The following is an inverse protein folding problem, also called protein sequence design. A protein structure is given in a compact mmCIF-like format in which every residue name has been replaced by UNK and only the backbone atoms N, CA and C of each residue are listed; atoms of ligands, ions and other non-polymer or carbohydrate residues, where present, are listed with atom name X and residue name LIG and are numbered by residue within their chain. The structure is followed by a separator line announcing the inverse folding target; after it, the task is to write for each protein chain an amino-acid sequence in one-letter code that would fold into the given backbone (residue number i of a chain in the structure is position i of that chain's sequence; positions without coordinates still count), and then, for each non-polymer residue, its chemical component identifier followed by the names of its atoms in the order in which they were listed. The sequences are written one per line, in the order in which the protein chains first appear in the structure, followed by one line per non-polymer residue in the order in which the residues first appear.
data_IF_201909824653
#
_entry.id   IF_201909824653
#
_cell.length_a   1.000
_cell.length_b   1.000
_cell.length_c   1.000
_cell.angle_alpha   90.00
_cell.angle_beta   90.00
_cell.angle_gamma   90.00
#
_symmetry.space_group_name_H-M   'P 1'
#
loop_
_entity.id
_entity.type
_entity.pdbx_description
1 polymer ?
#
# COMPACT_ATOMS: atom_id res chain seq x y z
N UNK A 1 -15.93 -24.89 -2.64
CA UNK A 1 -15.19 -24.10 -3.00
C UNK A 1 -13.87 -24.71 -3.85
N UNK A 2 -13.16 -25.50 -3.15
CA UNK A 2 -12.09 -26.23 -3.81
C UNK A 2 -12.32 -27.06 -5.56
N UNK A 3 -13.29 -27.44 -5.37
CA UNK A 3 -13.78 -28.04 -6.60
C UNK A 3 -14.59 -27.35 -7.57
N UNK A 4 -15.01 -25.81 -7.25
CA UNK A 4 -15.46 -25.12 -8.10
C UNK A 4 -14.38 -24.53 -8.68
N UNK A 5 -13.27 -24.42 -8.20
CA UNK A 5 -11.77 -23.61 -8.29
C UNK A 5 -11.41 -24.05 -9.15
N UNK A 6 -10.80 -25.32 -9.14
CA UNK A 6 -10.75 -26.53 -9.69
C UNK A 6 -11.11 -26.73 -11.65
N UNK A 7 -12.20 -26.89 -11.49
CA UNK A 7 -13.07 -27.18 -12.55
C UNK A 7 -13.81 -26.40 -13.65
N UNK A 8 -13.81 -25.10 -12.69
CA UNK A 8 -14.28 -23.99 -13.31
C UNK A 8 -14.37 -22.58 -13.13
N UNK A 9 -13.12 -22.18 -13.15
CA UNK A 9 -12.35 -20.74 -12.22
C UNK A 9 -13.13 -19.93 -12.88
N UNK A 10 -13.43 -19.61 -14.47
CA UNK A 10 -13.73 -18.69 -15.06
C UNK A 10 -15.42 -18.58 -15.13
N UNK A 11 -16.01 -19.01 -14.00
CA UNK A 11 -17.38 -19.22 -14.19
C UNK A 11 -17.99 -18.01 -13.57
N UNK A 12 -17.46 -17.80 -12.57
CA UNK A 12 -17.90 -16.41 -12.40
C UNK A 12 -17.06 -15.66 -10.70
N UNK A 13 -16.45 -14.50 -11.31
CA UNK A 13 -16.08 -13.31 -10.29
C UNK A 13 -16.70 -13.80 -9.09
N UNK A 14 -17.77 -14.02 -8.50
CA UNK A 14 -18.52 -13.98 -7.31
C UNK A 14 -18.42 -15.20 -6.55
N UNK A 15 -17.62 -16.27 -7.12
CA UNK A 15 -16.53 -17.59 -6.31
C UNK A 15 -15.89 -16.97 -5.84
N UNK A 16 -14.84 -16.16 -6.30
CA UNK A 16 -13.99 -15.39 -5.30
C UNK A 16 -13.84 -14.62 -4.23
N UNK A 17 -14.93 -13.50 -4.61
CA UNK A 17 -15.60 -12.59 -3.72
C UNK A 17 -16.07 -13.75 -2.39
N UNK A 18 -17.49 -14.34 -2.70
CA UNK A 18 -17.95 -15.25 -1.59
C UNK A 18 -17.23 -15.86 -1.11
N UNK A 19 -15.81 -16.65 -1.81
CA UNK A 19 -15.10 -17.37 -0.85
C UNK A 19 -14.11 -16.35 -0.20
N UNK A 20 -13.72 -15.57 -0.65
CA UNK A 20 -13.06 -14.54 0.14
C UNK A 20 -13.96 -14.21 1.78
N UNK A 21 -15.21 -13.68 1.71
CA UNK A 21 -15.70 -13.78 2.56
C UNK A 21 -15.63 -15.12 3.54
N UNK A 22 -15.91 -16.43 3.15
CA UNK A 22 -16.00 -17.72 4.11
C UNK A 22 -14.70 -17.74 4.33
N UNK A 23 -13.36 -17.36 3.92
CA UNK A 23 -12.66 -17.36 4.83
C UNK A 23 -12.01 -16.17 5.32
N UNK A 24 -12.47 -14.81 5.75
CA UNK A 24 -12.95 -13.93 6.45
C UNK A 24 -13.26 -14.45 7.75
N UNK A 25 -14.66 -15.48 7.96
CA UNK A 25 -15.67 -15.64 8.87
C UNK A 25 -14.93 -17.17 9.20
N UNK A 26 -13.98 -17.56 8.47
CA UNK A 26 -12.85 -18.95 9.56
C UNK A 26 -11.99 -18.52 9.86
N UNK A 27 -11.32 -17.33 9.74
CA UNK A 27 -10.24 -16.57 10.57
C UNK A 27 -10.63 -16.01 11.56
N UNK A 28 -11.16 -15.23 11.11
CA UNK A 28 -12.58 -14.91 12.80
C UNK A 28 -12.95 -16.01 13.83
N UNK A 29 -13.19 -17.07 13.02
CA UNK A 29 -13.59 -18.31 14.32
C UNK A 29 -12.63 -19.60 14.37
N UNK A 30 -11.35 -19.13 13.99
CA UNK A 30 -9.73 -19.95 14.00
C UNK A 30 -9.71 -20.53 15.42
N UNK A 31 -9.38 -21.62 15.83
CA UNK A 31 -9.62 -21.70 17.37
C UNK A 31 -7.71 -21.90 17.75
N UNK A 32 -6.86 -21.97 16.74
CA UNK A 32 -5.50 -21.87 16.94
C UNK A 32 -5.06 -21.49 15.96
N UNK A 33 -3.27 -20.31 16.22
CA UNK A 33 -2.87 -19.42 15.23
C UNK A 33 -2.78 -20.51 14.00
N UNK A 34 -2.30 -21.60 14.03
CA UNK A 34 -2.03 -22.34 12.77
C UNK A 34 -3.23 -22.34 11.75
N UNK A 35 -4.29 -22.66 12.65
CA UNK A 35 -5.76 -22.90 11.98
C UNK A 35 -5.82 -21.04 11.05
N UNK A 36 -5.70 -20.02 11.83
CA UNK A 36 -6.09 -19.12 11.36
C UNK A 36 -4.74 -18.77 10.37
N UNK A 37 -3.64 -18.66 10.34
CA UNK A 37 -2.51 -18.76 9.25
C UNK A 37 -3.26 -19.62 8.00
N UNK A 38 -3.03 -20.91 8.32
CA UNK A 38 -4.21 -21.75 6.73
C UNK A 38 -5.17 -20.88 6.41
N UNK A 39 -6.08 -20.24 7.29
CA UNK A 39 -7.28 -19.98 6.25
C UNK A 39 -6.33 -18.36 5.82
N UNK A 40 -5.79 -17.90 6.24
CA UNK A 40 -5.27 -16.27 6.07
C UNK A 40 -4.45 -16.32 4.61
N UNK A 41 -3.65 -17.86 4.64
CA UNK A 41 -2.78 -18.50 3.05
C UNK A 41 -4.09 -18.67 2.21
N UNK A 42 -5.07 -18.93 2.70
CA UNK A 42 -5.82 -19.23 1.57
C UNK A 42 -6.61 -18.17 1.52
N UNK A 43 -7.11 -17.29 1.84
CA UNK A 43 -7.34 -15.90 1.52
C UNK A 43 -6.41 -15.31 0.56
N UNK A 44 -5.23 -15.26 0.45
CA UNK A 44 -4.32 -14.65 -0.28
C UNK A 44 -4.39 -15.33 -1.88
N UNK A 45 -4.32 -16.91 -1.76
CA UNK A 45 -4.28 -17.76 -2.54
C UNK A 45 -5.62 -17.37 -3.37
N UNK A 46 -6.60 -17.11 -2.74
CA UNK A 46 -7.80 -16.74 -3.50
C UNK A 46 -8.26 -15.26 -4.39
N UNK A 47 -6.87 -14.43 -3.70
CA UNK A 47 -6.83 -13.15 -4.49
C UNK A 47 -5.97 -13.36 -6.02
N UNK A 48 -4.72 -13.98 -5.70
CA UNK A 48 -4.33 -14.94 -6.79
C UNK A 48 -4.84 -15.21 -7.61
N UNK A 49 -5.36 -16.30 -7.46
CA UNK A 49 -6.38 -16.91 -8.58
C UNK A 49 -7.50 -16.21 -9.08
N UNK A 50 -7.99 -15.37 -8.63
CA UNK A 50 -9.35 -14.27 -9.23
C UNK A 50 -8.32 -12.90 -9.61
N UNK A 51 -7.24 -12.52 -9.57
CA UNK A 51 -6.11 -11.66 -10.58
C UNK A 51 -6.18 -12.39 -11.49
N UNK A 52 -5.41 -14.17 -11.67
CA UNK A 52 -5.55 -14.91 -13.27
C UNK A 52 -7.03 -14.98 -13.84
N UNK A 53 -8.20 -14.64 -13.50
CA UNK A 53 -9.33 -15.37 -13.72
C UNK A 53 -9.53 -14.23 -14.37
N UNK A 54 -9.75 -12.90 -13.60
CA UNK A 54 -10.72 -11.82 -13.72
C UNK A 54 -9.69 -10.32 -13.60
N UNK A 55 -8.60 -10.60 -13.85
CA UNK A 55 -7.76 -9.42 -13.67
C UNK A 55 -7.68 -8.53 -14.76
N UNK A 56 -8.42 -8.53 -16.30
CA UNK A 56 -8.85 -7.96 -16.98
C UNK A 56 -10.18 -7.18 -17.04
N UNK A 57 -11.00 -7.75 -15.96
CA UNK A 57 -12.45 -6.69 -15.20
C UNK A 57 -12.03 -5.25 -15.31
N UNK A 58 -12.93 -4.47 -15.96
CA UNK A 58 -12.46 -3.21 -16.37
C UNK A 58 -12.68 -2.44 -14.87
N UNK A 59 -13.61 -2.66 -14.13
CA UNK A 59 -13.87 -1.64 -13.01
C UNK A 59 -12.89 -2.85 -11.58
N UNK A 60 -12.95 -3.88 -11.64
CA UNK A 60 -12.61 -4.96 -10.67
C UNK A 60 -11.90 -5.51 -10.60
N UNK A 61 -10.85 -5.10 -11.53
CA UNK A 61 -9.76 -5.82 -12.45
C UNK A 61 -8.66 -6.20 -11.21
N UNK A 62 -7.03 -6.04 -11.68
CA UNK A 62 -6.06 -6.57 -11.05
C UNK A 62 -5.79 -5.29 -9.74
N UNK A 63 -5.63 -3.97 -10.37
CA UNK A 63 -5.79 -2.85 -9.28
C UNK A 63 -6.56 -2.98 -7.99
N UNK A 64 -8.06 -2.95 -8.22
CA UNK A 64 -8.90 -3.45 -7.14
C UNK A 64 -8.97 -4.45 -6.38
N UNK A 65 -8.35 -5.82 -7.03
CA UNK A 65 -7.99 -7.12 -6.03
C UNK A 65 -6.83 -6.88 -5.34
N UNK A 66 -6.01 -6.35 -5.85
CA UNK A 66 -4.71 -5.95 -5.39
C UNK A 66 -4.71 -5.26 -3.96
N UNK A 67 -5.81 -3.98 -4.38
CA UNK A 67 -5.81 -3.56 -2.94
C UNK A 67 -6.39 -3.61 -1.87
N UNK A 68 -7.44 -5.21 -2.17
CA UNK A 68 -8.55 -5.78 -1.12
C UNK A 68 -7.52 -6.68 -0.54
N UNK A 69 -6.73 -7.32 -1.80
CA UNK A 69 -5.53 -7.89 -1.07
C UNK A 69 -4.73 -7.42 0.09
N UNK A 70 -3.58 -6.39 -0.39
CA UNK A 70 -3.27 -5.17 0.59
C UNK A 70 -4.03 -5.03 2.00
N UNK A 71 -4.78 -4.84 1.99
CA UNK A 71 -6.19 -4.23 3.30
C UNK A 71 -5.99 -5.66 4.07
N UNK A 72 -6.11 -6.33 3.48
CA UNK A 72 -7.02 -7.56 4.05
C UNK A 72 -5.88 -8.15 4.49
N UNK A 73 -4.56 -8.66 4.12
CA UNK A 73 -3.31 -8.87 4.78
C UNK A 73 -2.81 -7.56 6.26
N UNK A 74 -2.64 -6.81 5.68
CA UNK A 74 -2.71 -5.48 6.86
C UNK A 74 -3.68 -6.10 8.18
N UNK A 75 -5.08 -6.37 7.65
CA UNK A 75 -5.90 -6.80 9.01
C UNK A 75 -5.26 -7.84 9.82
N UNK A 76 -4.99 -8.90 9.37
CA UNK A 76 -4.93 -9.89 9.45
C UNK A 76 -3.37 -10.60 10.10
N UNK A 77 -2.63 -9.62 8.92
CA UNK A 77 -1.15 -9.90 10.17
C UNK A 77 -0.21 -9.01 9.67
N UNK A 78 -0.58 -8.07 10.66
CA UNK A 78 -0.34 -6.42 10.98
C UNK A 78 1.20 -6.50 11.24
N UNK A 79 1.96 -7.15 11.84
CA UNK A 79 3.05 -7.25 11.77
C UNK A 79 3.95 -8.29 11.07
N UNK A 80 3.64 -8.64 10.04
CA UNK A 80 4.60 -9.03 8.80
C UNK A 80 4.82 -8.00 7.83
N UNK A 81 5.61 -6.87 8.56
CA UNK A 81 5.76 -5.55 7.81
C UNK A 81 6.15 -5.79 6.33
N UNK A 82 7.36 -6.23 6.33
CA UNK A 82 7.93 -6.65 5.04
C UNK A 82 6.50 -7.14 3.79
N UNK A 83 5.94 -8.16 4.10
CA UNK A 83 5.18 -8.69 3.13
C UNK A 83 4.19 -7.64 2.93
N UNK A 84 3.34 -6.60 3.95
CA UNK A 84 2.56 -5.83 4.06
C UNK A 84 2.71 -4.87 3.44
N UNK A 85 4.33 -4.28 2.65
CA UNK A 85 4.60 -3.20 2.39
C UNK A 85 5.00 -3.23 0.79
N UNK A 86 5.02 -5.00 0.52
CA UNK A 86 5.43 -5.71 -0.55
C UNK A 86 3.81 -5.08 -1.55
N UNK A 87 3.34 -6.14 -0.80
CA UNK A 87 1.46 -5.80 -0.90
C UNK A 87 0.98 -4.76 -1.41
N UNK A 88 1.25 -3.46 -1.01
CA UNK A 88 0.93 -2.50 -0.63
C UNK A 88 1.48 -1.70 -2.11
N UNK A 89 2.78 -1.70 -2.59
CA UNK A 89 3.53 -1.45 -3.44
C UNK A 89 2.85 -1.72 -4.18
N UNK A 90 2.68 -3.51 -4.79
CA UNK A 90 2.08 -3.59 -5.77
C UNK A 90 1.01 -3.01 -6.34
N UNK A 91 0.03 -2.80 -5.10
CA UNK A 91 -1.55 -2.25 -5.60
C UNK A 91 -1.28 -0.87 -5.77
N UNK A 92 -0.18 -0.01 -5.05
CA UNK A 92 0.11 1.71 -5.76
C UNK A 92 0.74 1.64 -7.08
N UNK A 93 1.13 0.40 -7.34
CA UNK A 93 1.97 0.38 -8.95
C UNK A 93 0.88 -0.18 -10.19
N UNK A 94 0.20 -0.62 -9.64
CA UNK A 94 -1.01 -0.93 -10.43
C UNK A 94 -1.88 -0.05 -10.79
N UNK A 95 -2.37 1.15 -9.70
CA UNK A 95 -3.29 1.98 -9.57
C UNK A 95 -2.88 2.93 -8.06
N UNK A 96 -2.55 3.83 -8.53
CA UNK A 96 -2.01 4.72 -7.25
C UNK A 96 -3.42 5.35 -6.96
N UNK A 97 -3.92 5.37 -5.31
CA UNK A 97 -4.98 5.91 -5.05
C UNK A 97 -4.49 6.80 -3.76
N UNK A 98 -4.94 7.81 -3.24
CA UNK A 98 -5.04 8.76 -2.08
C UNK A 98 -4.92 7.90 -1.04
N UNK A 99 -5.85 7.42 -0.74
CA UNK A 99 -5.78 6.77 0.46
C UNK A 99 -4.73 5.18 0.72
N UNK A 100 -4.78 4.81 -0.34
CA UNK A 100 -4.53 3.43 -0.64
C UNK A 100 -2.13 3.90 -0.43
N UNK A 101 -2.11 5.07 -0.54
CA UNK A 101 -0.66 5.52 -0.38
C UNK A 101 -0.50 6.08 0.61
N UNK A 102 -1.70 6.88 1.57
CA UNK A 102 -1.76 6.89 2.78
C UNK A 102 -1.60 6.08 4.09
N UNK A 103 -2.04 5.00 3.84
CA UNK A 103 -1.78 3.92 4.51
C UNK A 103 -0.81 3.39 4.42
N UNK A 104 -0.35 3.28 3.14
CA UNK A 104 1.24 2.41 2.94
C UNK A 104 2.33 3.44 3.66
N UNK A 105 2.39 4.49 3.35
CA UNK A 105 3.23 5.48 3.80
C UNK A 105 3.46 5.31 5.54
N UNK A 106 2.39 5.70 6.31
CA UNK A 106 1.98 5.15 7.23
C UNK A 106 2.71 3.90 7.99
N UNK A 107 2.00 2.85 7.37
CA UNK A 107 3.17 1.13 7.96
C UNK A 107 4.51 1.48 7.56
N UNK A 108 4.86 2.13 6.49
CA UNK A 108 6.53 2.34 6.10
C UNK A 108 7.13 3.01 7.39
N UNK A 109 6.73 4.05 7.76
CA UNK A 109 7.22 5.26 8.49
C UNK A 109 6.71 4.44 9.86
N UNK A 110 5.70 3.60 10.80
CA UNK A 110 5.87 2.74 11.89
C UNK A 110 6.68 1.47 11.65
N UNK A 111 7.16 1.10 10.72
CA UNK A 111 8.24 -0.03 10.51
C UNK A 111 9.28 0.27 11.04
N UNK A 112 9.81 1.48 10.44
CA UNK A 112 11.10 2.39 10.42
C UNK A 112 11.17 2.72 11.89
N UNK A 113 10.46 3.27 12.49
CA UNK A 113 10.14 3.49 14.01
C UNK A 113 9.96 2.35 15.00
N UNK A 114 9.66 1.83 14.58
CA UNK A 114 9.44 0.40 15.55
C UNK A 114 10.53 -0.89 15.63
N UNK A 115 10.75 -0.69 14.55
CA UNK A 115 11.67 -2.17 14.32
C UNK A 115 13.41 -2.03 14.31
N UNK A 116 13.02 -0.21 13.91
CA UNK A 116 14.67 0.31 13.40
C UNK A 116 15.18 -0.14 12.11
N UNK A 117 14.40 -0.72 11.28
CA UNK A 117 14.47 -1.21 9.71
C UNK A 117 14.31 -0.46 8.97
N UNK A 118 15.07 -0.97 7.89
CA UNK A 118 14.69 0.71 6.10
C UNK A 118 15.88 1.81 7.02
N UNK A 119 15.78 2.61 5.75
CA UNK A 119 16.50 4.12 5.96
C UNK A 119 16.01 5.00 5.74
N UNK A 120 16.46 6.54 5.96
CA UNK A 120 15.54 7.88 6.05
C UNK A 120 16.03 7.91 4.61
N UNK A 121 16.28 7.64 3.58
CA UNK A 121 16.91 8.16 2.20
C UNK A 121 15.51 7.04 1.77
N UNK A 122 15.37 5.90 1.82
CA UNK A 122 13.78 5.12 1.44
C UNK A 122 12.97 6.04 2.19
N UNK A 123 12.47 6.32 2.92
CA UNK A 123 11.26 7.37 3.16
C UNK A 123 10.95 8.73 2.46
N UNK A 124 11.88 8.94 2.73
CA UNK A 124 12.60 10.26 1.61
C UNK A 124 11.80 10.34 -0.10
N UNK A 125 12.61 8.97 -0.28
CA UNK A 125 12.63 8.76 -1.95
C UNK A 125 10.99 8.41 -2.21
N UNK A 126 10.21 7.48 -1.11
CA UNK A 126 8.91 7.24 -0.90
C UNK A 126 8.15 8.76 -0.96
N UNK A 127 8.24 9.49 -0.21
CA UNK A 127 7.46 10.58 0.01
C UNK A 127 7.43 11.03 -0.85
N UNK A 128 9.06 11.57 -1.61
CA UNK A 128 8.61 12.29 -3.05
C UNK A 128 8.11 11.56 -3.96
N UNK A 129 8.30 10.20 -4.53
CA UNK A 129 7.76 9.89 -5.34
C UNK A 129 6.07 9.74 -5.34
N UNK A 130 5.87 9.66 -4.17
CA UNK A 130 4.36 9.14 -3.89
C UNK A 130 3.27 11.10 -3.61
N UNK A 131 4.18 11.88 -3.46
CA UNK A 131 3.47 13.52 -2.80
C UNK A 131 2.51 13.55 -4.32
N UNK A 132 2.72 13.21 -5.49
CA UNK A 132 2.03 13.62 -6.81
C UNK A 132 0.89 13.02 -6.90
N UNK A 133 0.71 12.13 -6.41
CA UNK A 133 -0.65 11.46 -6.42
C UNK A 133 -1.68 12.31 -5.64
N UNK A 134 -1.26 13.24 -4.79
CA UNK A 134 -2.44 14.02 -4.24
C UNK A 134 -2.69 15.32 -5.09
N UNK A 135 -1.61 15.95 -6.30
CA UNK A 135 -2.05 16.82 -7.06
C UNK A 135 -3.48 16.36 -7.87
N UNK A 136 -4.05 17.81 -7.37
CA UNK A 136 -5.83 18.13 -7.90
C UNK A 136 -6.49 17.11 -7.93
N UNK A 137 -6.16 15.80 -6.84
CA UNK A 137 -6.99 14.87 -6.15
C UNK A 137 -8.02 15.55 -5.71
N UNK A 138 -9.34 15.25 -5.63
CA UNK A 138 -10.69 15.94 -5.28
C UNK A 138 -11.27 14.65 -4.13
N UNK A 139 -12.07 15.57 -3.52
CA UNK A 139 -13.12 14.24 -2.30
C UNK A 139 -12.66 14.29 -1.13
N UNK A 140 -12.17 13.30 -0.44
CA UNK A 140 -11.38 12.83 0.82
C UNK A 140 -9.72 13.08 0.35
N UNK A 141 -8.77 13.37 -0.20
CA UNK A 141 -7.81 13.61 -0.55
C UNK A 141 -6.75 14.54 -0.28
N UNK A 142 -7.71 15.61 0.05
CA UNK A 142 -6.41 16.66 1.33
C UNK A 142 -6.80 15.49 3.04
N UNK A 143 -7.51 15.22 3.27
CA UNK A 143 -7.44 14.65 4.48
C UNK A 143 -6.18 13.56 4.25
N UNK A 144 -6.04 12.48 3.10
CA UNK A 144 -5.09 11.74 3.11
C UNK A 144 -3.84 12.48 2.92
N UNK A 145 -3.83 13.33 1.99
CA UNK A 145 -2.41 13.96 2.13
C UNK A 145 -2.00 14.40 3.44
N UNK A 146 -3.11 15.16 4.55
CA UNK A 146 -2.94 15.45 5.34
C UNK A 146 -1.94 14.37 6.55
N UNK A 147 -2.55 13.06 6.51
CA UNK A 147 -2.06 12.20 7.30
C UNK A 147 -0.57 11.64 6.67
N UNK A 148 -0.65 11.63 4.99
CA UNK A 148 0.83 11.46 4.40
C UNK A 148 1.73 12.57 5.06
N UNK A 149 1.72 13.44 5.55
CA UNK A 149 2.52 14.61 5.32
C UNK A 149 3.17 14.84 7.11
N UNK A 150 1.86 14.15 7.66
CA UNK A 150 1.78 14.64 9.62
C UNK A 150 2.80 12.69 9.49
N UNK A 151 3.01 11.81 8.88
CA UNK A 151 3.92 10.44 8.82
C UNK A 151 4.78 10.97 8.55
N UNK A 152 5.33 11.65 7.86
CA UNK A 152 6.72 11.93 7.26
C UNK A 152 7.42 12.57 8.54
N UNK A 153 6.47 14.34 8.75
CA UNK A 153 6.93 14.79 9.54
C UNK A 153 6.97 14.10 11.20
N UNK A 154 6.21 13.27 11.45
CA UNK A 154 6.66 12.56 12.31
C UNK A 154 7.62 11.03 12.49
N UNK A 155 8.07 10.67 11.49
CA UNK A 155 9.12 9.86 11.36
C UNK A 155 10.32 10.15 11.69
N UNK A 156 11.18 11.10 12.17
CA UNK A 156 12.03 11.64 12.48
C UNK A 156 13.18 11.89 11.25
N UNK A 157 12.89 11.71 10.21
CA UNK A 157 13.85 11.64 9.24
C UNK A 157 13.42 13.44 8.02
N UNK A 158 12.83 13.89 8.44
CA UNK A 158 12.53 15.07 8.24
C UNK A 158 13.36 16.24 8.74
N UNK A 159 14.75 16.20 8.93
CA UNK A 159 15.67 17.27 9.75
C UNK A 159 15.74 17.82 8.60
N UNK A 160 16.02 19.13 9.52
CA UNK A 160 16.98 20.40 8.01
C UNK A 160 18.13 19.70 7.32
N UNK A 161 18.87 18.85 7.91
CA UNK A 161 19.94 17.41 7.18
C UNK A 161 19.86 16.95 6.04
N UNK A 162 18.89 16.27 6.53
CA UNK A 162 18.20 14.95 5.39
C UNK A 162 17.42 16.01 4.60
N UNK A 163 16.31 17.30 4.66
CA UNK A 163 15.70 18.09 3.78
C UNK A 163 16.79 18.74 3.06
N UNK A 164 17.84 19.44 3.46
CA UNK A 164 18.84 19.97 3.01
C UNK A 164 19.44 19.38 1.80
N UNK A 165 19.62 17.67 2.43
CA UNK A 165 20.41 16.71 1.23
C UNK A 165 19.74 16.51 -0.07
N UNK A 166 18.40 16.26 0.49
CA UNK A 166 17.41 15.97 -0.42
C UNK A 166 16.97 17.14 -1.55
N UNK A 167 17.10 18.28 -1.67
CA UNK A 167 16.91 19.54 -1.94
C UNK A 167 18.43 19.96 -2.70
N UNK A 168 19.21 19.93 -2.46
CA UNK A 168 20.56 19.86 -2.78
C UNK A 168 20.95 19.04 -4.32
N UNK A 169 19.94 17.84 -3.95
CA UNK A 169 20.52 17.12 -5.23
C UNK A 169 18.90 17.31 -6.21
N UNK A 170 18.03 17.71 -5.80
CA UNK A 170 16.77 17.73 -6.76
C UNK A 170 17.37 19.21 -7.50
N UNK A 171 17.69 19.70 -7.11
CA UNK A 171 17.84 21.47 -7.40
C UNK A 171 19.34 21.37 -8.38
N UNK A 172 20.83 20.73 -8.49
CA UNK A 172 21.07 20.09 -9.15
C UNK A 172 21.20 19.14 -10.21
N UNK A 173 19.96 18.43 -10.03
CA UNK A 173 19.20 17.47 -10.96
C UNK A 173 18.20 18.22 -11.94
N UNK A 174 17.68 19.30 -11.72
CA UNK A 174 16.64 19.93 -12.12
C UNK A 174 17.53 21.49 -13.08
N UNK A 175 18.59 21.79 -13.44
CA UNK A 175 19.10 23.09 -13.88
C UNK A 175 18.54 24.30 -12.78
N UNK A 176 18.38 24.08 -11.99
CA UNK A 176 17.79 25.24 -10.89
C UNK A 176 16.23 25.69 -11.05
N UNK A 177 15.45 24.66 -11.86
CA UNK A 177 14.14 25.07 -12.13
C UNK A 177 13.38 26.10 -10.63
N UNK A 178 12.11 27.14 -11.36
CA UNK A 178 11.84 27.69 -10.33
C UNK A 178 11.01 27.00 -9.24
N UNK A 179 10.16 26.19 -10.34
CA UNK A 179 8.81 25.40 -9.56
C UNK A 179 9.48 24.20 -8.31
N UNK A 180 10.55 23.38 -8.75
CA UNK A 180 12.03 23.27 -7.74
C UNK A 180 12.30 23.79 -6.54
N UNK A 181 12.35 24.81 -6.83
CA UNK A 181 13.36 25.39 -5.69
C UNK A 181 11.46 26.21 -4.93
N UNK A 182 10.43 26.21 -5.24
CA UNK A 182 9.42 26.90 -4.87
C UNK A 182 9.20 26.00 -3.77
N UNK A 183 8.70 24.39 -4.36
CA UNK A 183 8.55 22.93 -3.65
C UNK A 183 9.73 22.91 -1.87
N UNK A 184 11.06 23.46 -2.69
CA UNK A 184 12.03 23.58 -1.06
C UNK A 184 11.71 24.54 -0.21
N UNK A 185 11.28 25.94 -0.37
CA UNK A 185 10.91 26.42 0.23
C UNK A 185 9.58 26.64 0.46
N UNK A 186 8.77 25.83 0.36
CA UNK A 186 7.41 25.39 1.11
C UNK A 186 7.93 24.74 2.17
N UNK A 187 8.57 23.67 2.15
CA UNK A 187 8.87 22.08 2.60
C UNK A 187 10.16 22.97 4.39
N UNK A 188 10.73 23.74 4.34
CA UNK A 188 11.40 24.32 5.10
C UNK A 188 10.56 25.23 6.23
#
# INVERSE_FOLDING_TARGET
LKQLLDKCPKASENIYAKGATVMKNKIARAKSVAEKKTYIDSLMLLYDLRIENFGDHATRGKAYILDRKARDFLIYNPLDHERVLELFREAIAAQPDPELVAIYFKQLTDYYKDDGEGSPEEIIAEYDRLSPVFDGATGQAPEYKDQFDKCFGLSGVASCENLEAMFKEKIAASNNDPDVLAQAVDLM
#
